data_IF_474803277440
#
_entry.id   IF_474803277440
#
_cell.length_a   1.000
_cell.length_b   1.000
_cell.length_c   1.000
_cell.angle_alpha   90.00
_cell.angle_beta   90.00
_cell.angle_gamma   90.00
#
_symmetry.space_group_name_H-M   'P 1'
#
loop_
_entity.id
_entity.type
_entity.pdbx_description
1 polymer ?
#
# COMPACT_ATOMS: atom_id res chain seq x y z
N UNK A 1 0.45 22.08 24.09
CA UNK A 1 -0.65 21.63 22.71
C UNK A 1 -1.17 19.78 23.13
N UNK A 2 -2.67 20.05 23.36
CA UNK A 2 -2.72 18.28 23.73
C UNK A 2 -2.79 18.01 22.54
N UNK A 3 -2.31 17.00 22.26
CA UNK A 3 -2.75 15.87 20.64
C UNK A 3 -4.28 15.31 21.45
N UNK A 4 -5.13 15.43 21.19
CA UNK A 4 -6.00 15.11 21.38
C UNK A 4 -5.80 13.70 20.75
N UNK A 5 -6.02 12.30 21.44
CA UNK A 5 -5.51 10.61 20.70
C UNK A 5 -7.08 10.18 20.51
N UNK A 6 -7.55 10.75 19.32
CA UNK A 6 -9.13 10.44 18.88
C UNK A 6 -9.17 8.76 18.78
N UNK A 7 -9.44 8.39 19.25
CA UNK A 7 -9.64 6.46 19.44
C UNK A 7 -10.19 6.14 18.06
N UNK A 8 -9.43 6.31 16.88
CA UNK A 8 -9.73 5.51 15.64
C UNK A 8 -10.14 4.19 15.44
N UNK A 9 -10.68 3.72 16.50
CA UNK A 9 -11.36 2.49 16.78
C UNK A 9 -12.57 2.63 16.13
N UNK A 10 -12.84 1.92 14.95
CA UNK A 10 -13.89 1.85 14.24
C UNK A 10 -13.76 2.20 12.67
N UNK A 11 -12.41 1.87 12.25
CA UNK A 11 -12.04 2.27 10.92
C UNK A 11 -11.82 0.28 10.08
N UNK A 12 -12.60 0.88 9.31
CA UNK A 12 -12.63 -0.90 8.58
C UNK A 12 -11.25 -0.49 7.77
N UNK A 13 -10.68 -2.24 7.04
CA UNK A 13 -9.52 -1.91 5.82
C UNK A 13 -10.66 -1.58 4.71
N UNK A 14 -11.20 -1.18 4.65
CA UNK A 14 -11.98 -0.35 3.52
C UNK A 14 -11.53 1.13 3.16
N UNK A 15 -11.79 1.48 4.60
CA UNK A 15 -11.81 3.16 4.80
C UNK A 15 -10.31 3.24 4.80
N UNK A 16 -9.49 2.45 5.16
CA UNK A 16 -7.51 2.70 5.29
C UNK A 16 -7.17 2.54 3.17
N UNK A 17 -7.99 1.03 2.70
CA UNK A 17 -7.46 1.25 1.55
C UNK A 17 -7.62 1.86 0.58
N UNK A 18 -8.98 2.79 1.19
CA UNK A 18 -9.25 4.50 -0.16
C UNK A 18 -8.51 5.42 0.46
N UNK A 19 -7.20 5.32 0.93
CA UNK A 19 -6.29 6.43 1.31
C UNK A 19 -4.63 5.89 0.82
N UNK A 20 -5.08 4.49 0.82
CA UNK A 20 -3.35 3.97 0.27
C UNK A 20 -3.60 4.37 -1.26
N UNK A 21 -2.27 4.85 -1.67
CA UNK A 21 -1.97 5.33 -2.94
C UNK A 21 -1.36 4.03 -3.75
N UNK A 22 -1.94 3.29 -4.32
CA UNK A 22 -1.02 1.89 -4.36
C UNK A 22 0.05 2.35 -5.79
N UNK A 23 -0.47 3.45 -6.71
CA UNK A 23 0.23 4.11 -8.17
C UNK A 23 1.48 4.28 -7.71
N UNK A 24 2.20 4.40 -6.50
CA UNK A 24 2.79 5.54 -5.73
C UNK A 24 4.24 4.56 -4.89
N UNK A 25 3.67 3.43 -5.22
CA UNK A 25 4.60 2.31 -4.50
C UNK A 25 5.51 2.14 -5.84
N UNK A 26 6.79 2.29 -5.24
CA UNK A 26 8.20 1.94 -6.14
C UNK A 26 7.90 0.12 -6.58
N UNK A 27 8.31 0.26 -8.02
CA UNK A 27 8.05 -1.46 -7.94
C UNK A 27 9.39 -1.94 -7.84
N UNK A 28 10.58 -1.26 -7.86
CA UNK A 28 11.89 -2.08 -7.78
C UNK A 28 12.31 -2.26 -6.29
N UNK A 29 11.34 -1.82 -5.23
CA UNK A 29 11.57 -2.13 -3.94
C UNK A 29 11.07 -3.86 -3.47
N UNK A 30 12.04 -4.38 -2.47
CA UNK A 30 11.73 -5.30 -1.93
C UNK A 30 10.82 -5.39 -1.60
N UNK A 31 9.75 -6.53 -1.25
CA UNK A 31 8.26 -6.83 -0.89
C UNK A 31 8.56 -6.56 0.54
N UNK A 32 9.40 -6.96 1.40
CA UNK A 32 9.66 -6.26 2.60
C UNK A 32 9.48 -5.15 3.27
N UNK A 33 9.90 -3.76 1.91
CA UNK A 33 9.35 -2.47 2.44
C UNK A 33 8.06 -1.77 2.15
N UNK A 34 7.30 -2.68 0.55
CA UNK A 34 6.65 -2.28 0.38
C UNK A 34 5.37 -2.91 1.21
N UNK A 35 5.70 -3.94 1.91
CA UNK A 35 4.69 -4.48 3.09
C UNK A 35 4.41 -3.40 4.49
N UNK A 36 5.58 -3.08 4.32
CA UNK A 36 6.10 -2.07 5.97
C UNK A 36 5.63 -0.34 5.88
N UNK A 37 5.63 0.15 4.46
CA UNK A 37 4.87 1.08 3.75
C UNK A 37 3.78 0.88 4.16
N UNK A 38 2.67 -0.22 3.50
CA UNK A 38 1.45 -0.50 3.84
C UNK A 38 1.05 -0.66 5.31
N UNK A 39 1.96 -1.70 5.91
CA UNK A 39 1.72 -1.37 7.29
C UNK A 39 1.57 0.41 8.19
N UNK A 40 2.66 1.07 7.54
CA UNK A 40 2.90 2.00 8.30
C UNK A 40 1.32 3.08 8.02
N UNK A 41 0.94 3.14 6.87
CA UNK A 41 -0.40 3.77 6.21
C UNK A 41 -1.53 3.39 7.08
N UNK A 42 -1.79 1.52 7.28
CA UNK A 42 -2.94 1.31 8.66
C UNK A 42 -2.73 1.70 10.12
N UNK A 43 -1.83 1.91 10.77
CA UNK A 43 -0.93 2.40 11.65
C UNK A 43 -1.50 4.49 11.89
N UNK A 44 -0.90 4.67 10.91
CA UNK A 44 -1.43 5.86 10.33
C UNK A 44 -2.90 6.63 10.34
N UNK A 45 -3.47 5.48 9.75
CA UNK A 45 -4.90 5.64 9.34
C UNK A 45 -5.77 5.32 10.24
N UNK A 46 -5.49 3.84 10.63
CA UNK A 46 -6.49 3.55 12.13
C UNK A 46 -6.08 3.15 13.37
N UNK A 47 -4.33 3.25 13.75
CA UNK A 47 -3.82 2.93 14.70
C UNK A 47 -3.81 1.19 14.99
N UNK A 48 -3.59 0.65 13.83
CA UNK A 48 -4.09 -0.49 13.63
C UNK A 48 -2.72 -1.31 13.02
N UNK A 49 -2.37 -2.19 13.29
CA UNK A 49 -1.04 -2.95 12.95
C UNK A 49 -1.27 -4.75 12.86
N UNK A 50 -2.47 -5.14 13.44
CA UNK A 50 -2.28 -6.38 12.99
C UNK A 50 -2.99 -6.86 11.50
N UNK A 51 -1.86 -8.14 11.59
CA UNK A 51 -1.79 -8.95 10.32
C UNK A 51 -2.95 -8.77 9.09
N UNK A 52 -3.73 -9.54 9.71
CA UNK A 52 -4.76 -9.28 9.13
C UNK A 52 -5.51 -8.41 8.86
N UNK A 53 -5.37 -7.28 9.76
CA UNK A 53 -6.13 -5.67 8.89
C UNK A 53 -5.30 -5.30 8.00
N UNK A 54 -4.36 -5.84 7.96
CA UNK A 54 -3.18 -4.87 7.32
C UNK A 54 -2.91 -5.77 5.98
N UNK A 55 -3.22 -7.07 5.75
CA UNK A 55 -3.07 -7.91 4.62
C UNK A 55 -4.36 -7.54 3.64
N UNK A 56 -5.78 -7.11 4.55
CA UNK A 56 -7.15 -7.23 3.94
C UNK A 56 -7.00 -5.60 3.38
N UNK A 57 -6.51 -4.32 4.34
CA UNK A 57 -6.59 -3.50 3.13
C UNK A 57 -5.99 -3.23 2.59
N UNK A 58 -4.57 -3.84 2.50
CA UNK A 58 -3.66 -3.98 1.29
C UNK A 58 -4.20 -4.76 0.14
N UNK A 59 -4.85 -5.61 0.07
CA UNK A 59 -5.35 -6.58 -1.01
C UNK A 59 -6.79 -5.37 -1.71
N UNK A 60 -7.74 -4.73 -0.52
CA UNK A 60 -8.38 -3.82 -1.32
C UNK A 60 -7.70 -2.59 -1.98
N UNK A 61 -6.88 -2.26 -1.49
CA UNK A 61 -6.15 -1.23 -1.92
C UNK A 61 -5.13 -1.42 -3.54
N UNK A 62 -5.17 -3.03 -3.34
CA UNK A 62 -4.41 -3.34 -4.83
C UNK A 62 -2.63 -3.16 -4.31
N UNK A 63 -2.67 -3.43 -3.27
CA UNK A 63 -1.09 -3.48 -2.59
C UNK A 63 -0.42 -4.65 -1.75
N UNK A 64 -1.37 -5.66 -2.53
CA UNK A 64 -0.87 -7.01 -2.51
C UNK A 64 0.48 -7.87 -2.76
N UNK A 65 0.78 -8.82 -2.23
CA UNK A 65 1.75 -10.06 -2.77
C UNK A 65 1.46 -10.00 -4.21
N UNK A 66 0.18 -10.35 -4.73
CA UNK A 66 0.26 -10.51 -5.82
C UNK A 66 0.17 -9.29 -6.63
N UNK A 67 -0.39 -7.84 -6.51
CA UNK A 67 0.05 -6.99 -6.65
C UNK A 67 1.48 -6.89 -7.14
N UNK A 68 2.28 -6.38 -5.92
CA UNK A 68 3.78 -6.34 -5.89
C UNK A 68 4.21 -7.88 -7.09
N UNK A 69 4.01 -8.56 -7.38
CA UNK A 69 4.65 -9.71 -8.16
C UNK A 69 3.85 -8.97 -9.78
N UNK A 70 2.73 -8.54 -9.71
CA UNK A 70 2.34 -8.29 -11.46
C UNK A 70 2.73 -7.24 -11.31
N UNK A 71 3.60 -6.14 -10.94
CA UNK A 71 3.90 -5.07 -10.97
C UNK A 71 5.67 -5.15 -11.36
N UNK A 72 6.25 -6.19 -10.29
CA UNK A 72 7.84 -6.43 -10.51
C UNK A 72 7.60 -6.85 -12.20
N UNK A 73 6.97 -7.91 -12.26
CA UNK A 73 7.00 -8.99 -14.05
C UNK A 73 6.16 -7.96 -14.58
N UNK A 74 5.85 -7.46 -14.80
CA UNK A 74 5.09 -6.20 -15.82
C UNK A 74 6.48 -4.81 -16.18
N UNK A 75 7.35 -4.70 -15.02
CA UNK A 75 8.65 -4.01 -15.58
C UNK A 75 9.38 -4.87 -16.10
N UNK A 76 10.07 -5.87 -15.85
CA UNK A 76 10.59 -6.77 -16.42
C UNK A 76 10.34 -7.23 -17.82
N UNK A 77 9.45 -7.34 -17.80
CA UNK A 77 8.70 -7.52 -19.21
C UNK A 77 8.25 -6.26 -20.33
N UNK A 78 8.55 -4.92 -19.52
CA UNK A 78 8.44 -3.96 -20.48
C UNK A 78 7.27 -3.76 -20.64
N UNK A 79 5.96 -4.31 -20.23
CA UNK A 79 4.42 -4.34 -20.63
C UNK A 79 3.95 -3.78 -19.18
N UNK A 80 3.59 -2.27 -19.26
CA UNK A 80 3.47 -1.60 -18.10
C UNK A 80 1.95 -2.18 -18.56
N UNK A 81 0.75 -2.13 -17.50
CA UNK A 81 -0.59 -2.54 -17.77
C UNK A 81 -1.15 -1.51 -18.25
N UNK A 82 -2.22 -1.71 -19.06
CA UNK A 82 -2.79 -0.22 -19.64
C UNK A 82 -3.50 0.37 -18.52
N UNK A 83 -3.06 1.79 -19.00
CA UNK A 83 -3.44 2.94 -17.78
C UNK A 83 -2.83 3.31 -16.63
N UNK A 84 -1.75 2.68 -16.15
CA UNK A 84 -0.37 2.76 -15.20
C UNK A 84 0.27 3.39 -15.00
N UNK A 85 0.44 4.87 -15.02
CA UNK A 85 1.66 5.91 -14.81
C UNK A 85 2.49 5.45 -14.10
N UNK A 86 4.08 4.15 -14.04
CA UNK A 86 4.33 4.19 -12.92
C UNK A 86 5.41 5.06 -13.33
N UNK A 87 5.63 5.67 -12.44
CA UNK A 87 7.07 6.69 -12.57
C UNK A 87 7.96 6.36 -12.94
N UNK A 88 8.67 6.70 -14.15
CA UNK A 88 9.88 6.38 -14.57
C UNK A 88 10.79 6.70 -13.65
N UNK A 89 12.86 6.06 -13.66
CA UNK A 89 13.32 6.46 -12.60
C UNK A 89 13.96 7.57 -12.92
N UNK A 90 14.24 8.56 -11.95
CA UNK A 90 15.15 9.67 -11.79
C UNK A 90 16.60 9.19 -11.77
N UNK A 91 16.65 9.42 -13.41
CA UNK A 91 18.25 9.38 -13.49
C UNK A 91 19.07 9.95 -12.25
#
# INVERSE_FOLDING_TARGET
>A
MTIRKGSKRGLTPADVATQIRAHTYPVEVPFSEWAEETRTYCYLVAGNTEHGFVTEAGEIAGVSLADWFKAVFATDLGSAPAGVQWIAPRE
#
